data_IF_750605350848
#
_entry.id   IF_750605350848
#
_cell.length_a   1.000
_cell.length_b   1.000
_cell.length_c   1.000
_cell.angle_alpha   90.00
_cell.angle_beta   90.00
_cell.angle_gamma   90.00
#
_symmetry.space_group_name_H-M   'P 1'
#
loop_
_entity.id
_entity.type
_entity.pdbx_description
1 polymer ?
#
# COMPACT_ATOMS: atom_id res chain seq x y z
N UNK A 1 -5.98 27.37 3.65
CA UNK A 1 -5.06 27.24 2.78
C UNK A 1 -5.57 25.48 2.71
N UNK A 2 -5.44 24.62 2.87
CA UNK A 2 -6.25 23.38 2.85
C UNK A 2 -7.11 22.96 1.79
N UNK A 3 -8.34 24.14 1.92
CA UNK A 3 -9.58 23.57 1.06
C UNK A 3 -9.21 23.65 -0.32
N UNK A 4 -7.93 24.63 -0.74
CA UNK A 4 -7.72 25.03 -2.16
C UNK A 4 -6.91 23.86 -3.09
N UNK A 5 -6.38 23.25 -2.24
CA UNK A 5 -5.43 21.81 -2.97
C UNK A 5 -6.10 20.75 -3.37
N UNK A 6 -7.14 20.09 -2.50
CA UNK A 6 -8.43 19.16 -2.21
C UNK A 6 -9.38 20.05 -3.61
N UNK A 7 -9.47 20.83 -3.71
CA UNK A 7 -10.38 21.45 -4.56
C UNK A 7 -9.84 21.17 -5.98
N UNK A 8 -8.29 21.62 -5.63
CA UNK A 8 -7.94 21.48 -7.48
C UNK A 8 -8.07 20.01 -7.42
N UNK A 9 -7.49 18.90 -6.84
CA UNK A 9 -7.78 17.77 -7.29
C UNK A 9 -8.77 17.00 -7.78
N UNK A 10 -9.77 17.30 -7.19
CA UNK A 10 -11.36 17.27 -7.33
C UNK A 10 -11.69 17.65 -8.69
N UNK A 11 -11.11 18.94 -8.74
CA UNK A 11 -11.77 19.83 -9.98
C UNK A 11 -11.12 19.19 -11.29
N UNK A 12 -9.78 18.77 -11.42
CA UNK A 12 -8.73 17.64 -12.10
C UNK A 12 -9.53 16.67 -12.66
N UNK A 13 -9.98 16.29 -11.42
CA UNK A 13 -10.63 14.79 -12.02
C UNK A 13 -12.33 15.29 -12.84
N UNK A 14 -12.85 16.09 -12.00
CA UNK A 14 -14.53 16.22 -12.84
C UNK A 14 -14.11 16.80 -14.15
N UNK A 15 -13.22 17.54 -14.54
CA UNK A 15 -12.77 17.84 -15.94
C UNK A 15 -12.23 17.51 -16.60
N UNK A 16 -12.07 15.47 -16.79
CA UNK A 16 -12.15 14.67 -17.43
C UNK A 16 -13.15 14.33 -18.33
N UNK A 17 -12.92 14.55 -19.62
CA UNK A 17 -14.35 14.41 -20.69
C UNK A 17 -14.65 12.67 -20.50
N UNK A 18 -13.55 12.11 -20.25
CA UNK A 18 -13.40 10.24 -20.24
C UNK A 18 -14.47 9.79 -19.37
N UNK A 19 -14.80 10.68 -17.99
CA UNK A 19 -15.69 10.08 -17.31
C UNK A 19 -17.04 10.70 -17.30
N UNK A 20 -17.38 11.73 -18.06
CA UNK A 20 -18.89 11.42 -18.71
C UNK A 20 -19.27 10.69 -19.53
N UNK A 21 -18.11 10.51 -20.09
CA UNK A 21 -18.30 8.96 -21.28
C UNK A 21 -18.56 7.71 -20.79
N UNK A 22 -18.05 7.49 -19.77
CA UNK A 22 -17.91 6.07 -18.66
C UNK A 22 -19.38 6.07 -18.51
N UNK A 23 -19.66 7.01 -17.48
CA UNK A 23 -20.95 7.36 -17.16
C UNK A 23 -22.35 7.59 -18.06
N UNK A 24 -22.38 7.60 -19.16
CA UNK A 24 -22.89 7.20 -20.08
C UNK A 24 -22.85 6.37 -21.51
N UNK A 25 -21.70 5.74 -21.52
CA UNK A 25 -22.12 4.39 -22.47
C UNK A 25 -22.90 3.33 -22.04
N UNK A 26 -23.75 2.75 -22.80
CA UNK A 26 -24.18 1.62 -23.13
C UNK A 26 -23.25 -0.04 -22.84
N UNK A 27 -21.96 -0.04 -23.41
CA UNK A 27 -21.15 -0.92 -23.19
C UNK A 27 -20.52 -1.41 -22.00
N UNK A 28 -20.85 -0.77 -20.74
CA UNK A 28 -21.11 -0.92 -19.46
C UNK A 28 -21.68 -0.75 -18.80
N UNK A 29 -22.31 -2.21 -18.52
CA UNK A 29 -23.62 -2.67 -18.12
C UNK A 29 -23.90 -2.80 -16.59
N UNK A 30 -22.99 -2.69 -15.70
CA UNK A 30 -23.45 -2.69 -14.73
C UNK A 30 -23.06 -1.90 -14.12
N UNK A 31 -23.10 -0.34 -12.52
CA UNK A 31 -22.81 0.20 -12.25
C UNK A 31 -21.35 -0.29 -11.24
N UNK A 32 -20.94 -1.43 -11.25
CA UNK A 32 -20.50 -1.85 -10.78
C UNK A 32 -18.78 -1.84 -12.12
N UNK A 33 -19.04 -2.14 -13.45
CA UNK A 33 -17.81 -2.23 -13.78
C UNK A 33 -17.72 -0.51 -14.29
N UNK A 34 -18.84 0.39 -14.72
CA UNK A 34 -18.73 1.81 -14.35
C UNK A 34 -17.94 2.54 -13.17
N UNK A 35 -18.18 1.67 -11.83
CA UNK A 35 -17.29 2.12 -11.17
C UNK A 35 -15.55 2.72 -11.19
N UNK A 36 -15.72 0.92 -11.74
CA UNK A 36 -14.16 0.47 -11.72
C UNK A 36 -13.48 0.81 -12.72
N UNK A 37 -14.44 1.34 -14.29
CA UNK A 37 -13.45 2.20 -15.00
C UNK A 37 -13.56 3.44 -14.41
N UNK A 38 -14.43 4.21 -14.23
CA UNK A 38 -14.19 5.46 -13.70
C UNK A 38 -12.90 5.81 -12.70
N UNK A 39 -12.76 4.56 -11.60
CA UNK A 39 -11.29 4.59 -10.60
C UNK A 39 -10.59 4.78 -11.55
N UNK A 40 -10.31 3.91 -12.70
CA UNK A 40 -9.25 2.94 -13.69
C UNK A 40 -8.52 5.13 -14.23
N UNK A 41 -9.60 5.40 -14.76
CA UNK A 41 -9.90 6.47 -15.81
C UNK A 41 -9.19 7.62 -14.62
N UNK A 42 -9.81 7.83 -13.44
CA UNK A 42 -9.32 9.06 -12.19
C UNK A 42 -7.77 8.53 -12.20
N UNK A 43 -7.18 7.39 -12.14
CA UNK A 43 -5.87 7.36 -11.46
C UNK A 43 -5.20 7.62 -12.78
N UNK A 44 -5.52 7.36 -13.93
CA UNK A 44 -4.49 7.49 -15.37
C UNK A 44 -4.21 8.68 -14.91
N UNK A 45 -5.39 9.40 -15.20
CA UNK A 45 -5.70 11.31 -14.99
C UNK A 45 -4.33 12.09 -13.91
N UNK A 46 -4.53 11.49 -12.52
CA UNK A 46 -3.65 11.79 -11.89
C UNK A 46 -2.54 11.68 -11.93
N UNK A 47 -1.84 10.34 -12.84
CA UNK A 47 -0.79 9.64 -12.90
C UNK A 47 0.10 10.99 -14.12
N UNK A 48 -0.97 11.09 -14.92
CA UNK A 48 -0.36 12.27 -16.40
C UNK A 48 0.04 13.71 -15.76
N UNK A 49 -0.82 13.92 -15.06
CA UNK A 49 -0.68 15.29 -14.01
C UNK A 49 0.76 15.32 -13.19
N UNK A 50 0.82 13.90 -12.74
CA UNK A 50 1.93 13.89 -11.97
C UNK A 50 3.18 14.31 -12.93
N UNK A 51 3.42 13.46 -14.11
CA UNK A 51 4.48 13.67 -15.22
C UNK A 51 4.35 15.50 -15.71
N UNK A 52 3.46 16.16 -15.55
CA UNK A 52 3.38 17.35 -16.31
C UNK A 52 3.87 18.37 -15.20
N UNK A 53 3.87 18.06 -13.68
CA UNK A 53 4.44 18.68 -13.11
C UNK A 53 6.02 18.73 -12.69
N UNK A 54 6.46 19.78 -13.21
CA UNK A 54 7.94 19.66 -13.39
C UNK A 54 8.16 20.38 -12.31
N UNK A 55 9.07 19.78 -11.37
CA UNK A 55 9.07 20.19 -10.19
C UNK A 55 10.96 19.63 -10.03
N UNK A 56 11.60 21.13 -9.75
CA UNK A 56 13.01 21.10 -9.55
C UNK A 56 12.90 20.82 -8.00
N UNK A 57 12.49 19.40 -7.53
CA UNK A 57 12.44 18.87 -6.08
C UNK A 57 14.43 18.84 -6.09
N UNK A 58 14.72 19.03 -4.82
CA UNK A 58 15.49 18.81 -3.85
C UNK A 58 15.64 17.16 -3.42
N UNK A 59 16.72 16.72 -3.40
CA UNK A 59 17.06 15.34 -2.95
C UNK A 59 16.46 15.72 -1.44
N UNK A 60 16.21 16.28 -0.26
CA UNK A 60 15.72 17.18 0.86
C UNK A 60 14.12 17.23 0.73
N UNK A 61 13.57 17.45 -0.80
CA UNK A 61 12.22 17.53 -0.81
C UNK A 61 11.31 15.91 -1.45
N UNK A 62 12.46 15.34 -1.83
CA UNK A 62 12.25 14.04 -2.33
C UNK A 62 11.99 13.15 -1.22
N UNK A 63 12.76 13.41 -0.32
CA UNK A 63 12.12 12.26 1.44
C UNK A 63 11.67 13.07 2.05
N UNK A 64 11.15 14.32 1.90
CA UNK A 64 9.60 14.94 2.87
C UNK A 64 8.45 13.95 1.94
N UNK A 65 8.56 14.25 0.75
CA UNK A 65 7.40 13.54 -0.50
C UNK A 65 7.51 12.05 0.08
N UNK A 66 8.31 11.56 0.93
CA UNK A 66 8.27 9.87 0.38
C UNK A 66 8.15 9.68 2.33
N UNK A 67 8.24 10.64 2.59
CA UNK A 67 7.60 10.54 4.45
C UNK A 67 5.99 10.73 4.34
N UNK A 68 5.29 11.31 3.01
CA UNK A 68 4.01 11.79 3.05
C UNK A 68 3.18 10.98 1.97
N UNK A 69 4.27 10.48 1.00
CA UNK A 69 3.32 9.56 0.28
C UNK A 69 3.84 8.66 0.36
N UNK A 70 3.06 7.13 0.16
CA UNK A 70 2.59 5.97 0.30
C UNK A 70 3.69 5.84 -1.26
N UNK A 71 4.97 4.46 -1.36
CA UNK A 71 5.49 4.59 -2.78
C UNK A 71 4.78 3.31 -3.42
N UNK A 72 4.97 3.84 -4.52
CA UNK A 72 4.16 2.95 -5.88
C UNK A 72 3.39 1.46 -5.38
N UNK A 73 4.68 0.62 -4.78
CA UNK A 73 4.24 -0.35 -4.20
C UNK A 73 4.45 -0.72 -2.78
N UNK A 74 3.62 0.24 -1.90
CA UNK A 74 4.04 0.08 -0.69
C UNK A 74 2.91 -0.63 -0.09
N UNK A 75 1.62 -0.87 -0.51
CA UNK A 75 0.72 -1.55 -0.64
C UNK A 75 1.33 -3.61 -0.76
N UNK A 76 2.26 -3.63 -1.54
CA UNK A 76 2.75 -4.66 -1.80
C UNK A 76 3.53 -5.64 -1.04
N UNK A 77 4.08 -4.42 -0.18
CA UNK A 77 5.20 -4.64 0.89
C UNK A 77 4.18 -5.55 1.86
N UNK A 78 2.98 -5.12 2.37
CA UNK A 78 1.98 -5.50 3.46
C UNK A 78 1.61 -7.08 2.94
N UNK A 79 2.11 -7.71 3.61
CA UNK A 79 1.50 -9.15 3.84
C UNK A 79 -0.06 -9.21 3.61
N UNK A 80 -0.48 -10.63 3.41
CA UNK A 80 -2.08 -10.61 2.92
C UNK A 80 -2.85 -10.82 4.68
N UNK A 81 -1.68 -11.27 5.19
CA UNK A 81 -2.77 -11.46 6.15
C UNK A 81 -1.83 -10.97 7.87
N UNK A 82 -2.21 -10.31 8.45
CA UNK A 82 -1.67 -9.71 10.12
C UNK A 82 -1.68 -10.77 10.83
N UNK A 83 -0.60 -10.75 12.00
CA UNK A 83 -1.08 -11.09 13.11
C UNK A 83 -1.47 -10.34 14.07
N UNK A 84 -1.79 -11.00 15.16
CA UNK A 84 -2.51 -10.56 16.37
C UNK A 84 -1.85 -9.37 16.82
N UNK A 85 -0.74 -8.92 16.71
CA UNK A 85 0.30 -7.93 17.40
C UNK A 85 0.36 -6.97 16.55
N UNK A 86 0.36 -7.40 15.37
CA UNK A 86 0.49 -5.82 14.70
C UNK A 86 -0.68 -5.21 14.52
N UNK A 87 -2.06 -6.19 14.32
CA UNK A 87 -3.43 -5.48 14.62
C UNK A 87 -3.48 -5.02 16.03
N UNK A 88 -3.19 -5.61 17.38
CA UNK A 88 -3.28 -4.86 18.43
C UNK A 88 -1.96 -3.39 18.68
N UNK A 89 -1.40 -3.46 17.49
CA UNK A 89 -0.44 -2.24 17.48
C UNK A 89 -1.51 -1.42 16.50
N UNK A 90 -2.01 -1.59 15.73
CA UNK A 90 -3.14 -1.09 14.62
C UNK A 90 -4.33 -0.39 15.03
N UNK A 91 -4.55 -0.84 15.91
CA UNK A 91 -6.13 -0.63 16.50
C UNK A 91 -6.07 -0.62 18.16
N UNK A 92 -5.05 -0.33 18.51
CA UNK A 92 -4.64 0.48 19.71
C UNK A 92 -5.11 -0.60 20.47
N UNK A 93 -5.08 -1.28 21.28
CA UNK A 93 -5.83 -2.82 21.94
C UNK A 93 -4.62 -3.66 22.07
N UNK A 94 -5.39 -4.35 23.68
CA UNK A 94 -4.47 -5.59 23.99
C UNK A 94 -4.28 -6.83 23.06
N UNK A 95 -3.11 -7.56 22.57
CA UNK A 95 -3.25 -8.82 22.18
C UNK A 95 -4.39 -9.69 22.37
N UNK A 96 -5.05 -9.70 23.74
CA UNK A 96 -6.27 -10.53 23.72
C UNK A 96 -7.60 -10.04 23.77
N UNK A 97 -7.28 -8.58 23.50
CA UNK A 97 -8.76 -7.74 23.38
C UNK A 97 -8.89 -8.11 21.53
N UNK A 98 -7.65 -7.95 20.69
CA UNK A 98 -7.70 -8.57 19.52
C UNK A 98 -8.25 -10.30 19.07
N UNK A 99 -7.67 -11.06 19.76
CA UNK A 99 -8.26 -12.36 20.04
C UNK A 99 -9.58 -12.88 20.27
N UNK A 100 -10.14 -11.81 21.36
CA UNK A 100 -11.38 -11.78 21.54
C UNK A 100 -12.16 -11.05 20.23
N UNK A 101 -12.11 -10.35 19.92
CA UNK A 101 -12.95 -9.90 18.49
C UNK A 101 -12.58 -10.69 17.40
N UNK A 102 -11.92 -11.60 17.22
CA UNK A 102 -11.26 -12.42 15.95
C UNK A 102 -12.72 -13.38 16.35
N UNK A 103 -12.90 -14.00 17.98
CA UNK A 103 -13.41 -14.93 18.26
C UNK A 103 -15.05 -14.74 17.91
N UNK A 104 -15.51 -13.33 18.15
CA UNK A 104 -16.87 -13.03 18.31
C UNK A 104 -16.84 -12.37 16.95
N UNK A 105 -16.27 -12.81 16.22
CA UNK A 105 -16.35 -12.12 14.71
C UNK A 105 -16.64 -10.74 13.72
N UNK A 106 -16.35 -10.25 15.28
CA UNK A 106 -16.08 -8.27 15.26
C UNK A 106 -14.43 -8.22 13.41
N UNK A 107 -13.70 -9.22 14.16
CA UNK A 107 -12.52 -8.83 13.41
C UNK A 107 -12.78 -10.31 12.20
N UNK A 108 -12.51 -10.10 11.27
CA UNK A 108 -12.48 -11.54 10.36
C UNK A 108 -11.20 -11.96 10.24
N UNK A 109 -11.19 -13.54 10.71
CA UNK A 109 -9.83 -13.87 10.75
C UNK A 109 -10.12 -15.80 11.06
N UNK A 110 -8.74 -16.33 10.00
CA UNK A 110 -9.03 -17.65 10.69
C UNK A 110 -7.74 -18.25 10.84
N UNK A 111 -7.53 -19.45 11.98
CA UNK A 111 -6.56 -20.06 12.35
C UNK A 111 -5.97 -21.58 11.98
N UNK A 112 -4.78 -21.17 11.54
CA UNK A 112 -4.40 -22.25 10.16
C UNK A 112 -4.26 -24.03 10.69
N UNK A 113 -4.81 -24.22 11.98
CA UNK A 113 -4.16 -25.77 11.99
C UNK A 113 -6.37 -25.66 12.93
N UNK A 114 -7.29 -25.82 11.97
CA UNK A 114 -8.66 -26.17 12.17
C UNK A 114 -9.13 -25.50 13.81
N UNK A 115 -8.91 -24.24 13.96
CA UNK A 115 -9.23 -23.61 15.10
C UNK A 115 -8.32 -23.99 16.04
N UNK A 116 -7.28 -24.46 16.10
CA UNK A 116 -5.81 -24.46 17.00
C UNK A 116 -4.18 -23.68 16.56
N UNK A 117 -4.42 -23.02 15.70
CA UNK A 117 -3.23 -22.55 15.07
C UNK A 117 -2.96 -20.92 15.17
N UNK A 118 -1.91 -20.49 14.45
CA UNK A 118 -1.99 -19.10 14.41
C UNK A 118 -2.79 -18.67 14.03
N UNK A 119 -3.51 -17.15 14.57
CA UNK A 119 -4.97 -16.27 13.60
C UNK A 119 -3.68 -15.35 12.40
N UNK A 120 -4.82 -15.50 11.37
CA UNK A 120 -4.41 -15.05 10.10
C UNK A 120 -5.45 -13.84 9.96
N UNK A 121 -5.06 -12.88 9.89
CA UNK A 121 -6.23 -11.30 10.04
C UNK A 121 -6.02 -10.94 8.34
N UNK A 122 -6.77 -11.08 7.49
CA UNK A 122 -6.78 -10.16 6.18
C UNK A 122 -6.15 -8.54 6.62
N UNK A 123 -5.05 -8.50 6.12
CA UNK A 123 -4.71 -6.75 5.64
C UNK A 123 -5.78 -6.15 5.14
N UNK A 124 -6.42 -6.83 4.37
CA UNK A 124 -7.27 -5.86 3.31
C UNK A 124 -8.59 -4.99 4.43
N UNK A 125 -8.56 -5.56 5.41
CA UNK A 125 -10.15 -5.17 6.44
C UNK A 125 -9.51 -3.61 7.14
N UNK A 126 -8.29 -3.61 7.17
CA UNK A 126 -7.72 -2.34 8.11
C UNK A 126 -7.41 -1.23 6.94
N UNK A 127 -7.50 -1.22 5.70
CA UNK A 127 -6.59 -0.35 4.87
C UNK A 127 -7.30 1.35 4.96
N UNK A 128 -8.61 1.06 5.28
CA UNK A 128 -9.01 2.76 5.82
C UNK A 128 -9.12 3.12 7.28
N UNK A 129 -8.05 2.21 8.29
CA UNK A 129 -7.59 2.44 9.27
C UNK A 129 -6.95 3.97 9.11
N UNK A 130 -6.86 4.19 9.29
CA UNK A 130 -6.01 5.89 10.02
C UNK A 130 -4.23 5.63 9.73
N UNK A 131 -4.10 4.36 10.97
CA UNK A 131 -3.03 3.87 11.05
C UNK A 131 -2.40 2.82 10.51
N UNK A 132 -3.09 2.31 9.64
CA UNK A 132 -2.43 1.32 8.38
C UNK A 132 -1.46 2.00 7.20
N UNK A 133 -0.99 3.28 7.14
CA UNK A 133 -0.38 3.78 6.77
C UNK A 133 1.37 3.92 7.50
N UNK A 134 1.48 3.80 8.72
CA UNK A 134 2.17 3.61 9.31
C UNK A 134 2.50 1.98 9.35
N UNK A 135 2.15 1.38 9.40
CA UNK A 135 2.17 -0.37 9.51
C UNK A 135 2.85 -0.60 8.05
N UNK A 136 2.41 -0.22 6.70
CA UNK A 136 2.63 -0.11 5.48
C UNK A 136 3.88 0.21 5.08
N UNK A 137 4.28 1.55 5.73
CA UNK A 137 5.73 2.65 5.81
C UNK A 137 6.44 1.47 6.74
N UNK A 138 6.32 0.77 7.25
CA UNK A 138 6.94 -0.21 8.39
C UNK A 138 7.31 -1.52 7.59
N UNK A 139 6.86 -1.90 6.57
CA UNK A 139 6.81 -3.41 5.67
C UNK A 139 7.79 -2.56 5.03
N UNK A 140 7.31 -1.50 4.26
CA UNK A 140 8.42 -0.99 3.62
C UNK A 140 10.01 -0.86 3.90
N UNK A 141 10.56 -0.46 5.01
CA UNK A 141 11.45 -0.36 5.51
C UNK A 141 12.31 -1.68 5.49
N UNK A 142 11.62 -2.51 6.26
CA UNK A 142 11.62 -4.01 6.72
C UNK A 142 12.04 -4.68 5.37
N UNK A 143 11.35 -4.44 3.80
CA UNK A 143 11.47 -5.22 2.99
C UNK A 143 13.03 -4.15 2.54
N UNK A 144 13.13 -3.07 2.35
CA UNK A 144 14.55 -2.46 1.89
C UNK A 144 15.83 -2.97 2.69
N UNK A 145 15.73 -3.10 3.82
CA UNK A 145 16.65 -3.28 4.88
C UNK A 145 17.11 -4.90 4.63
N UNK A 146 15.62 -5.45 4.15
CA UNK A 146 16.20 -6.91 3.71
C UNK A 146 17.06 -7.20 2.53
N UNK A 147 16.17 -6.50 1.52
CA UNK A 147 17.10 -6.13 0.30
C UNK A 147 18.85 -6.03 -0.21
N UNK A 148 18.85 -4.57 1.09
CA UNK A 148 20.58 -4.34 1.04
C UNK A 148 21.07 -5.63 1.74
N UNK A 149 21.01 -6.08 2.54
CA UNK A 149 21.21 -7.85 2.88
C UNK A 149 21.84 -8.19 2.16
N UNK A 150 20.53 -8.88 1.45
CA UNK A 150 20.75 -9.63 0.35
C UNK A 150 21.66 -9.48 -0.53
N UNK A 151 21.47 -7.96 -1.02
CA UNK A 151 22.80 -7.54 -1.89
C UNK A 151 23.94 -7.40 -1.28
N UNK A 152 24.41 -7.41 -0.39
CA UNK A 152 25.64 -7.35 0.23
C UNK A 152 26.12 -9.12 0.28
N UNK A 153 25.88 -9.43 0.63
CA UNK A 153 25.53 -11.22 0.98
C UNK A 153 25.80 -11.70 -0.78
N UNK A 154 24.90 -11.52 -1.77
CA UNK A 154 25.35 -11.38 -2.99
C UNK A 154 26.97 -11.42 -3.08
N UNK A 155 27.17 -10.05 -3.32
CA UNK A 155 28.70 -9.27 -3.40
C UNK A 155 29.69 -9.89 -2.94
N UNK A 156 29.33 -10.54 -1.89
CA UNK A 156 30.62 -11.60 -0.72
C UNK A 156 30.63 -12.67 -1.80
N UNK A 157 29.39 -13.72 -1.42
CA UNK A 157 29.51 -15.04 -2.28
C UNK A 157 30.02 -14.81 -3.92
N UNK A 158 30.13 -13.83 -4.54
CA UNK A 158 30.94 -13.43 -6.16
C UNK A 158 32.38 -13.40 -5.75
N UNK A 159 32.61 -12.54 -4.61
CA UNK A 159 33.98 -11.83 -4.27
C UNK A 159 35.01 -13.38 -4.04
N UNK A 160 34.07 -14.39 -3.13
CA UNK A 160 34.69 -15.35 -3.00
C UNK A 160 35.05 -16.39 -4.22
N UNK A 161 33.88 -16.72 -5.01
CA UNK A 161 34.00 -17.57 -6.15
C UNK A 161 35.61 -16.77 -7.04
N UNK A 162 35.51 -15.29 -6.97
CA UNK A 162 36.16 -15.14 -7.79
C UNK A 162 37.72 -15.46 -7.17
N UNK A 163 37.29 -15.42 -5.97
CA UNK A 163 39.17 -15.35 -5.32
C UNK A 163 39.90 -17.18 -5.10
N UNK A 164 38.83 -17.87 -5.42
CA UNK A 164 39.10 -19.27 -5.42
C UNK A 164 39.37 -19.58 -6.93
N UNK A 165 38.83 -18.82 -7.58
CA UNK A 165 39.58 -19.33 -9.32
C UNK A 165 40.65 -18.51 -9.56
N UNK A 166 41.31 -17.46 -9.19
CA UNK A 166 42.76 -17.08 -9.50
C UNK A 166 44.01 -17.53 -8.35
N UNK A 167 43.16 -18.47 -7.61
CA UNK A 167 44.14 -19.41 -6.62
C UNK A 167 44.32 -20.93 -7.55
#
# INVERSE_FOLDING_TARGET
>A
MEKKLMDMLFQIIEDDPQLKVIETTKDLTSERLRLRASIGRAINRLKEMEKEIDLDLTDEDIQLIHKYALPKNALEAVPEHLTVSEVAQLIEVSPQMVRRKCMTGEILAHRTLNGKGKWRIPANQFMTHPRFEELVMKYQLLRESSEKVASTMVKLAEKDEKSLQDA
#
